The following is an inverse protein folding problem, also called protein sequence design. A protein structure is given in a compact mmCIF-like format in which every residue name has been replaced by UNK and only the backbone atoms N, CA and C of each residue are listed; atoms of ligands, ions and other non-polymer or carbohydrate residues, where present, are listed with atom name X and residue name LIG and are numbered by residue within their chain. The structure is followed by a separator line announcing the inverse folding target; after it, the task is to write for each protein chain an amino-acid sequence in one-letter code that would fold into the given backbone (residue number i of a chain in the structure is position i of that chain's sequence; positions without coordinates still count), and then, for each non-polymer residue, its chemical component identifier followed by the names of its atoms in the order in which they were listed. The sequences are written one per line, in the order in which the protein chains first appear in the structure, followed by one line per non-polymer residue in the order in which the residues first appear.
data_IF_649390047743
#
_entry.id   IF_649390047743
#
_cell.length_a   1.000
_cell.length_b   1.000
_cell.length_c   1.000
_cell.angle_alpha   90.00
_cell.angle_beta   90.00
_cell.angle_gamma   90.00
#
_symmetry.space_group_name_H-M   'P 1'
#
loop_
_entity.id
_entity.type
_entity.pdbx_description
1 polymer ?
#
# COMPACT_ATOMS: atom_id res chain seq x y z
N UNK A 1 -9.64 6.12 11.67
CA UNK A 1 -10.70 5.98 12.00
C UNK A 1 -12.37 6.55 11.30
N UNK A 2 -13.20 6.99 10.89
CA UNK A 2 -14.22 7.90 10.14
C UNK A 2 -14.63 8.74 10.66
N UNK A 3 -15.72 9.07 10.25
CA UNK A 3 -16.07 11.00 10.52
C UNK A 3 -16.81 10.51 12.18
N UNK A 4 -17.18 9.26 12.70
CA UNK A 4 -17.95 8.26 13.52
C UNK A 4 -17.65 7.57 13.73
N UNK A 5 -17.35 6.41 15.20
CA UNK A 5 -17.42 5.69 15.33
C UNK A 5 -16.20 5.02 16.83
N UNK A 6 -15.53 4.32 17.09
CA UNK A 6 -14.38 4.10 18.23
C UNK A 6 -13.15 4.98 17.65
N UNK A 7 -12.69 5.74 18.67
CA UNK A 7 -11.50 6.67 18.68
C UNK A 7 -10.63 6.82 19.55
N UNK A 8 -9.56 7.40 19.63
CA UNK A 8 -8.77 7.34 21.18
C UNK A 8 -7.17 8.12 20.53
N UNK A 9 -6.11 8.61 21.64
CA UNK A 9 -4.72 8.83 20.96
C UNK A 9 -4.27 7.56 20.85
N UNK A 10 -3.30 7.75 19.97
CA UNK A 10 -2.78 6.79 19.70
C UNK A 10 -0.62 6.80 19.94
N UNK A 11 -0.50 5.77 19.37
CA UNK A 11 1.47 5.78 20.26
C UNK A 11 2.11 5.16 18.52
N UNK A 12 2.91 5.60 17.70
CA UNK A 12 3.40 5.47 16.47
C UNK A 12 5.03 5.13 16.37
N UNK A 13 5.33 3.75 16.55
CA UNK A 13 6.71 3.26 15.83
C UNK A 13 7.59 3.75 14.83
N UNK A 14 8.84 4.25 14.52
CA UNK A 14 9.03 4.77 13.28
C UNK A 14 10.62 4.80 13.43
N UNK A 15 10.84 4.14 11.99
CA UNK A 15 11.97 3.77 11.39
C UNK A 15 12.55 4.74 10.83
N UNK A 16 14.10 5.54 11.02
CA UNK A 16 14.64 6.37 10.74
C UNK A 16 15.36 5.96 9.11
N UNK A 17 14.93 5.86 7.97
CA UNK A 17 15.76 5.62 6.66
C UNK A 17 17.23 5.68 6.46
N UNK A 18 17.91 6.39 7.34
CA UNK A 18 19.50 6.92 7.27
C UNK A 18 20.08 6.12 8.17
N UNK A 19 21.55 6.04 8.28
CA UNK A 19 22.08 5.42 8.92
C UNK A 19 22.08 5.56 10.88
N UNK A 20 22.10 6.87 11.23
CA UNK A 20 22.10 7.22 12.20
C UNK A 20 20.87 8.42 12.42
N UNK A 21 19.89 8.13 13.34
CA UNK A 21 18.79 9.23 13.22
C UNK A 21 19.86 10.38 14.09
N UNK A 22 19.52 11.73 13.66
CA UNK A 22 19.79 13.07 14.07
C UNK A 22 19.42 13.39 15.54
N UNK A 23 20.62 13.59 16.34
CA UNK A 23 20.76 13.80 17.76
C UNK A 23 19.80 14.24 18.44
N UNK A 24 18.65 15.33 17.25
CA UNK A 24 17.60 15.91 17.77
C UNK A 24 16.38 15.35 17.28
N UNK A 25 16.21 14.25 17.33
CA UNK A 25 15.28 13.85 16.56
C UNK A 25 14.18 13.76 17.67
N UNK A 26 14.32 14.17 19.15
CA UNK A 26 13.49 14.30 20.09
C UNK A 26 13.63 15.49 20.54
N UNK A 27 13.85 16.64 19.98
CA UNK A 27 13.76 17.70 19.97
C UNK A 27 12.07 18.43 19.06
N UNK A 28 11.63 19.45 20.46
CA UNK A 28 10.45 19.75 19.75
C UNK A 28 10.66 20.58 18.06
N UNK A 29 9.45 20.12 16.88
CA UNK A 29 9.76 20.77 15.64
C UNK A 29 10.53 19.61 15.24
N UNK A 30 11.05 18.96 15.19
CA UNK A 30 11.84 17.51 14.52
C UNK A 30 11.47 16.29 14.63
N UNK A 31 12.16 15.05 14.24
CA UNK A 31 11.74 13.82 14.04
C UNK A 31 10.64 13.29 13.20
N UNK A 32 9.72 12.15 13.99
CA UNK A 32 9.07 11.85 12.68
C UNK A 32 7.73 12.94 12.02
N UNK A 33 6.73 13.30 12.79
CA UNK A 33 6.23 14.61 13.00
C UNK A 33 6.97 15.54 11.65
N UNK A 34 8.07 15.95 11.84
CA UNK A 34 8.13 16.78 10.56
C UNK A 34 9.18 16.93 9.78
N UNK A 35 9.66 15.26 9.72
CA UNK A 35 10.76 14.78 8.23
C UNK A 35 10.51 13.57 8.20
N UNK A 36 10.14 13.85 6.19
CA UNK A 36 10.40 12.85 5.59
C UNK A 36 11.03 11.14 5.50
N UNK A 37 12.35 11.85 6.14
CA UNK A 37 13.33 10.50 6.77
C UNK A 37 13.06 9.67 7.24
N UNK A 38 11.82 9.70 8.32
CA UNK A 38 11.57 8.55 8.77
C UNK A 38 10.08 8.03 7.90
N UNK A 39 9.59 6.65 8.37
CA UNK A 39 8.89 5.89 8.08
C UNK A 39 7.72 4.93 9.28
N UNK A 40 6.37 5.46 9.11
CA UNK A 40 5.71 4.55 9.94
C UNK A 40 6.01 2.89 10.03
N UNK A 41 6.63 2.89 11.01
CA UNK A 41 6.25 1.41 11.05
C UNK A 41 4.98 0.50 11.66
N UNK A 42 4.70 1.20 12.58
CA UNK A 42 3.94 0.62 13.80
C UNK A 42 2.64 1.70 14.22
N UNK A 43 1.10 1.56 14.05
CA UNK A 43 0.62 2.21 15.05
C UNK A 43 -0.36 1.47 15.98
N UNK A 44 -0.15 2.38 16.92
CA UNK A 44 -1.04 1.73 18.30
C UNK A 44 -2.09 2.63 19.43
N UNK A 45 -2.99 2.08 18.63
CA UNK A 45 -4.12 3.10 19.21
C UNK A 45 -5.31 2.70 20.18
N UNK A 46 -5.50 3.45 21.70
CA UNK A 46 -5.52 3.24 22.85
C UNK A 46 -7.46 3.88 22.67
N UNK A 47 -8.07 2.72 22.12
CA UNK A 47 -9.72 3.33 21.85
C UNK A 47 -10.04 3.29 23.40
N UNK A 48 -10.56 5.00 23.17
CA UNK A 48 -11.04 5.22 24.32
C UNK A 48 -12.22 5.76 24.14
N UNK A 49 -12.92 6.35 23.25
CA UNK A 49 -13.89 6.95 23.32
C UNK A 49 -14.62 6.67 22.07
N UNK A 50 -15.84 6.62 21.85
CA UNK A 50 -16.44 6.79 20.73
C UNK A 50 -17.14 8.01 20.26
N UNK A 51 -16.85 8.06 19.29
CA UNK A 51 -17.21 9.76 18.24
C UNK A 51 -18.98 9.72 17.66
N UNK A 52 -18.98 10.48 18.13
CA UNK A 52 -20.73 10.42 17.71
C UNK A 52 -20.80 11.55 16.81
N UNK A 53 -22.30 11.28 15.33
CA UNK A 53 -22.06 12.18 14.64
C UNK A 53 -22.46 13.73 14.87
N UNK A 54 -22.47 14.12 15.68
CA UNK A 54 -22.55 15.56 16.29
C UNK A 54 -20.93 15.72 16.64
N UNK A 55 -19.89 14.99 16.50
CA UNK A 55 -18.45 15.60 16.78
C UNK A 55 -18.17 14.73 18.32
N UNK A 56 -19.28 14.75 19.14
CA UNK A 56 -19.06 14.92 20.81
C UNK A 56 -18.11 13.20 20.75
N UNK A 57 -17.90 12.98 22.05
CA UNK A 57 -16.78 11.79 22.39
C UNK A 57 -17.36 11.27 23.69
N UNK A 58 -18.38 10.59 23.41
CA UNK A 58 -18.21 9.03 24.45
C UNK A 58 -17.17 8.29 25.06
N UNK A 59 -16.63 8.17 26.70
CA UNK A 59 -15.89 6.84 26.94
C UNK A 59 -16.32 6.06 26.18
N UNK A 60 -15.64 4.60 25.96
CA UNK A 60 -15.83 3.44 25.61
C UNK A 60 -15.77 2.71 26.86
N UNK A 61 -16.91 1.37 27.05
CA UNK A 61 -17.54 0.54 28.37
C UNK A 61 -16.42 0.03 29.08
N UNK A 62 -15.70 -0.23 27.42
CA UNK A 62 -14.21 -1.40 27.70
C UNK A 62 -13.43 -0.15 26.98
N UNK A 63 -12.35 0.41 27.26
CA UNK A 63 -10.85 0.71 26.49
C UNK A 63 -10.49 -0.58 25.85
N UNK A 64 -10.13 -0.45 24.66
CA UNK A 64 -9.58 -1.22 24.12
C UNK A 64 -8.42 -0.98 23.09
N UNK A 65 -7.42 -2.05 22.64
CA UNK A 65 -6.33 -1.20 21.69
C UNK A 65 -6.80 -2.26 20.29
N UNK A 66 -6.41 -1.33 19.29
CA UNK A 66 -6.52 -1.62 18.00
C UNK A 66 -4.70 -1.28 17.66
N UNK A 67 -4.50 -2.06 16.63
CA UNK A 67 -3.07 -1.94 16.11
C UNK A 67 -2.93 -2.37 14.42
N UNK A 68 -2.15 -1.91 14.32
CA UNK A 68 -1.84 -1.72 12.19
C UNK A 68 -0.37 -1.41 12.14
N UNK A 69 0.07 -2.29 11.67
CA UNK A 69 1.28 -2.32 11.13
C UNK A 69 1.35 -2.72 9.55
N UNK A 70 2.10 -1.84 8.48
CA UNK A 70 2.33 -2.16 7.20
C UNK A 70 3.45 -3.72 6.81
N UNK A 71 2.43 -4.51 6.70
CA UNK A 71 3.50 -6.21 6.14
C UNK A 71 4.19 -5.37 5.60
N UNK A 72 4.55 -4.83 4.26
CA UNK A 72 5.51 -4.67 3.13
C UNK A 72 6.33 -3.23 3.62
N UNK A 73 6.11 -2.64 4.77
CA UNK A 73 6.96 -1.40 5.27
C UNK A 73 8.25 -2.71 6.29
N UNK A 74 7.28 -3.50 7.23
CA UNK A 74 8.03 -4.29 7.94
C UNK A 74 8.83 -5.23 7.13
N UNK A 75 8.44 -5.73 5.98
CA UNK A 75 9.37 -6.38 5.24
C UNK A 75 10.72 -5.86 4.79
N UNK A 76 10.40 -4.75 4.21
CA UNK A 76 11.19 -3.44 3.70
C UNK A 76 12.52 -3.52 4.85
N UNK A 77 11.99 -3.47 5.75
CA UNK A 77 12.86 -2.79 7.33
C UNK A 77 13.83 -3.85 7.27
N UNK A 78 13.12 -5.21 7.42
CA UNK A 78 13.58 -6.47 8.12
C UNK A 78 15.00 -6.87 6.70
N UNK A 79 14.30 -6.67 5.13
CA UNK A 79 15.44 -7.29 4.13
C UNK A 79 16.46 -5.63 4.29
N UNK A 80 16.40 -4.73 4.49
CA UNK A 80 17.07 -3.61 4.48
C UNK A 80 17.11 -2.96 3.17
N UNK A 81 16.13 -2.64 2.74
CA UNK A 81 15.63 -2.51 1.57
C UNK A 81 14.77 -1.08 1.46
N UNK A 82 15.22 0.35 0.62
CA UNK A 82 14.70 1.34 0.90
C UNK A 82 13.25 1.66 0.32
N UNK A 83 13.15 0.42 -0.43
CA UNK A 83 11.20 0.60 -1.14
C UNK A 83 10.74 -0.44 -0.71
N UNK A 84 9.28 -0.33 -0.33
CA UNK A 84 8.63 -1.61 -0.36
C UNK A 84 8.41 -2.55 -1.71
N UNK A 85 8.93 -1.89 -2.66
CA UNK A 85 9.01 -2.23 -4.11
C UNK A 85 10.08 -3.21 -4.30
N UNK A 86 10.90 -2.92 -3.19
CA UNK A 86 12.33 -4.13 -3.58
C UNK A 86 12.33 -4.83 -2.49
N UNK A 87 11.03 -5.48 -1.69
CA UNK A 87 10.37 -6.55 -1.56
C UNK A 87 10.20 -7.99 -1.67
N UNK A 88 10.30 -9.28 -1.50
CA UNK A 88 10.05 -10.25 -2.06
C UNK A 88 8.29 -10.14 -2.55
N UNK A 89 7.76 -9.20 -1.38
CA UNK A 89 6.17 -9.49 -1.42
C UNK A 89 6.21 -8.82 -2.84
N UNK A 90 6.45 -7.72 -3.20
CA UNK A 90 6.09 -6.78 -4.38
C UNK A 90 7.15 -6.56 -5.64
N UNK A 91 8.30 -6.80 -5.86
CA UNK A 91 9.92 -6.68 -6.81
C UNK A 91 8.70 -7.74 -7.86
N UNK A 92 8.52 -8.84 -7.90
CA UNK A 92 8.05 -9.98 -8.57
C UNK A 92 7.24 -9.06 -9.30
N UNK A 93 6.47 -8.78 -9.10
CA UNK A 93 5.03 -7.61 -10.19
C UNK A 93 5.93 -6.78 -10.98
N UNK A 94 6.90 -5.79 -9.94
CA UNK A 94 7.59 -4.83 -10.73
C UNK A 94 8.75 -5.44 -12.26
N UNK A 95 8.75 -6.40 -11.81
CA UNK A 95 9.64 -7.23 -12.85
C UNK A 95 9.30 -7.94 -14.06
N UNK A 96 8.01 -8.37 -13.44
CA UNK A 96 7.03 -8.69 -14.52
C UNK A 96 6.82 -7.65 -15.54
N UNK A 97 6.15 -6.43 -14.85
CA UNK A 97 6.21 -4.94 -15.76
C UNK A 97 7.13 -4.85 -16.62
N UNK A 98 8.12 -4.43 -15.76
CA UNK A 98 9.28 -4.06 -16.91
C UNK A 98 9.83 -5.73 -17.74
N UNK A 99 9.65 -6.34 -17.95
CA UNK A 99 9.82 -7.52 -18.81
C UNK A 99 8.91 -7.65 -19.88
N UNK A 100 7.82 -7.45 -20.11
CA UNK A 100 6.66 -7.89 -20.49
C UNK A 100 6.95 -6.35 -21.26
N UNK A 101 7.63 -5.07 -21.01
CA UNK A 101 7.90 -3.98 -21.66
C UNK A 101 8.77 -3.98 -22.20
N UNK A 102 9.88 -4.90 -21.96
CA UNK A 102 11.07 -5.07 -22.55
C UNK A 102 11.78 -3.77 -23.09
N UNK A 103 12.26 -3.69 -24.08
CA UNK A 103 13.23 -2.82 -24.87
C UNK A 103 12.23 -1.76 -25.50
N UNK A 104 11.07 -1.32 -25.10
CA UNK A 104 10.14 0.16 -25.45
C UNK A 104 10.10 0.68 -24.32
N UNK A 105 10.85 0.46 -23.19
CA UNK A 105 11.04 1.25 -22.19
C UNK A 105 11.55 2.41 -22.39
N UNK A 106 11.11 4.07 -22.23
CA UNK A 106 11.90 5.27 -22.63
C UNK A 106 12.70 5.45 -21.66
N UNK A 107 13.62 5.87 -21.97
CA UNK A 107 15.21 5.50 -21.13
C UNK A 107 14.57 6.88 -20.35
N UNK A 108 13.97 7.95 -19.85
CA UNK A 108 13.92 8.32 -19.27
C UNK A 108 12.22 8.19 -18.11
N UNK A 109 11.76 7.08 -18.33
CA UNK A 109 10.67 6.48 -17.74
C UNK A 109 10.59 6.33 -16.25
N UNK A 110 11.86 6.41 -15.68
CA UNK A 110 12.17 6.01 -14.57
C UNK A 110 11.53 4.22 -13.60
N UNK A 111 11.42 3.92 -12.47
CA UNK A 111 10.64 3.24 -12.07
C UNK A 111 9.52 3.50 -11.35
N UNK A 112 8.78 4.27 -11.29
CA UNK A 112 7.61 4.71 -11.31
C UNK A 112 6.71 3.95 -11.61
N UNK A 113 6.31 4.21 -13.16
CA UNK A 113 5.15 3.10 -13.33
C UNK A 113 4.86 2.13 -13.66
N UNK A 114 6.56 1.15 -13.22
CA UNK A 114 6.48 -0.06 -13.15
C UNK A 114 5.63 -0.14 -11.68
N UNK A 115 5.93 0.13 -10.78
CA UNK A 115 5.48 0.42 -9.33
C UNK A 115 4.01 0.56 -9.45
N UNK A 116 3.63 1.65 -10.15
CA UNK A 116 2.07 1.45 -10.10
C UNK A 116 1.16 0.19 -10.51
N UNK A 117 1.54 0.17 -11.64
CA UNK A 117 1.25 -1.05 -12.54
C UNK A 117 1.27 -2.28 -11.70
N UNK A 118 2.50 -2.81 -10.87
CA UNK A 118 2.38 -3.83 -9.75
C UNK A 118 1.50 -3.57 -8.73
N UNK A 119 1.63 -2.40 -8.08
CA UNK A 119 0.26 -1.82 -7.09
C UNK A 119 -1.16 -2.49 -7.25
N UNK A 120 -1.42 -1.77 -8.50
CA UNK A 120 -2.56 -1.69 -9.21
C UNK A 120 -3.01 -2.57 -9.70
N UNK A 121 -1.94 -3.62 -10.18
CA UNK A 121 -2.46 -5.30 -10.75
C UNK A 121 -2.93 -5.93 -8.97
N UNK A 122 -1.65 -5.84 -7.95
CA UNK A 122 -2.15 -6.01 -7.00
C UNK A 122 -3.70 -5.95 -6.46
N UNK A 123 -3.87 -4.98 -6.84
CA UNK A 123 -5.72 -4.36 -5.62
C UNK A 123 -6.95 -4.96 -6.64
N UNK A 124 -6.39 -4.65 -8.15
CA UNK A 124 -7.44 -5.76 -8.91
C UNK A 124 -7.40 -6.92 -9.01
N UNK A 125 -6.13 -7.54 -8.42
CA UNK A 125 -6.65 -9.21 -8.30
C UNK A 125 -7.84 -9.71 -7.03
N UNK A 126 -7.02 -8.85 -6.10
CA UNK A 126 -7.53 -8.96 -4.80
C UNK A 126 -9.12 -8.64 -5.00
N UNK A 127 -9.21 -7.73 -5.36
CA UNK A 127 -10.50 -7.19 -5.67
C UNK A 127 -11.98 -7.99 -6.26
N UNK A 128 -11.24 -8.42 -7.58
CA UNK A 128 -12.03 -9.43 -8.31
C UNK A 128 -12.12 -10.65 -7.84
N UNK A 129 -11.11 -11.38 -6.73
CA UNK A 129 -11.35 -12.41 -5.55
C UNK A 129 -12.22 -12.09 -4.98
N UNK A 130 -12.46 -10.64 -4.11
CA UNK A 130 -13.61 -10.99 -3.23
C UNK A 130 -14.93 -10.75 -3.89
N UNK A 131 -14.91 -10.38 -5.90
CA UNK A 131 -16.24 -10.44 -6.31
C UNK A 131 -16.72 -9.44 -6.77
N UNK A 132 -15.47 -7.85 -6.54
CA UNK A 132 -15.82 -6.87 -7.35
C UNK A 132 -15.68 -6.95 -8.61
N UNK A 133 -16.72 -6.60 -9.52
CA UNK A 133 -16.35 -6.61 -10.89
C UNK A 133 -16.18 -4.91 -11.24
N UNK A 134 -15.72 -4.78 -12.56
CA UNK A 134 -15.39 -2.82 -12.96
C UNK A 134 -16.91 -2.58 -13.50
N UNK A 135 -17.44 -1.48 -12.80
CA UNK A 135 -18.45 -0.97 -13.21
C UNK A 135 -18.77 0.88 -13.24
N UNK A 136 -19.87 1.04 -13.64
CA UNK A 136 -20.09 2.38 -13.60
C UNK A 136 -20.29 3.82 -12.03
N UNK A 137 -20.32 2.54 -10.77
CA UNK A 137 -20.76 3.37 -9.77
C UNK A 137 -20.26 2.32 -8.80
N UNK A 138 -20.49 3.11 -7.12
CA UNK A 138 -19.48 2.49 -6.41
C UNK A 138 -18.46 2.02 -5.82
N UNK A 139 -17.88 0.89 -5.30
CA UNK A 139 -17.00 -0.03 -5.69
C UNK A 139 -16.11 -0.62 -6.68
N UNK A 140 -17.19 -1.23 -7.11
CA UNK A 140 -17.32 -0.81 -8.64
C UNK A 140 -16.30 0.04 -9.67
N UNK A 141 -16.38 1.06 -9.55
CA UNK A 141 -15.81 2.46 -10.24
C UNK A 141 -14.40 2.61 -10.02
N UNK A 142 -14.65 2.00 -8.48
CA UNK A 142 -13.07 2.27 -7.88
C UNK A 142 -12.35 1.56 -8.30
N UNK A 143 -12.48 0.02 -8.84
CA UNK A 143 -11.25 -0.80 -9.48
C UNK A 143 -11.42 -0.60 -10.85
N UNK A 144 -12.71 -0.02 -11.57
CA UNK A 144 -12.58 0.63 -13.08
C UNK A 144 -11.52 1.63 -13.04
N UNK A 145 -11.20 2.66 -11.95
CA UNK A 145 -10.52 3.62 -12.13
C UNK A 145 -8.97 3.07 -11.52
N UNK A 146 -8.65 2.05 -10.95
CA UNK A 146 -7.69 1.13 -10.69
C UNK A 146 -7.11 0.61 -12.10
N UNK A 147 -7.76 -0.02 -12.86
CA UNK A 147 -7.22 -1.15 -13.91
C UNK A 147 -6.65 -0.06 -15.06
N UNK A 148 -7.89 1.09 -15.05
CA UNK A 148 -7.42 2.45 -16.13
C UNK A 148 -6.11 2.93 -15.94
N UNK A 149 -5.71 3.52 -14.19
CA UNK A 149 -4.69 4.20 -14.01
C UNK A 149 -3.22 3.02 -14.70
N UNK A 150 -3.47 1.82 -14.42
CA UNK A 150 -2.66 0.82 -14.55
C UNK A 150 -2.22 0.74 -15.71
N UNK A 151 -3.22 0.66 -16.83
CA UNK A 151 -3.22 0.66 -18.33
C UNK A 151 -2.74 1.91 -18.73
N UNK A 152 -2.87 3.22 -18.02
CA UNK A 152 -2.17 4.30 -18.67
C UNK A 152 -0.79 4.35 -17.85
N UNK A 153 -0.62 3.82 -17.37
CA UNK A 153 1.13 3.68 -16.97
C UNK A 153 1.82 2.85 -17.97
N UNK A 154 1.08 1.65 -18.14
CA UNK A 154 1.53 0.65 -18.97
C UNK A 154 1.92 1.11 -20.76
N UNK A 155 0.89 2.44 -20.64
CA UNK A 155 1.57 3.04 -22.29
C UNK A 155 2.51 3.72 -22.03
N UNK A 156 2.58 4.49 -20.62
CA UNK A 156 4.13 5.14 -20.42
C UNK A 156 5.14 4.62 -20.83
N UNK A 157 5.01 3.43 -20.82
CA UNK A 157 6.35 2.25 -20.59
C UNK A 157 6.30 1.27 -21.77
N UNK A 158 5.44 1.90 -22.66
CA UNK A 158 5.52 1.16 -23.90
C UNK A 158 4.52 -0.23 -24.22
N UNK A 159 3.56 -0.36 -23.14
CA UNK A 159 2.91 -1.45 -23.49
C UNK A 159 1.19 -1.40 -23.80
N UNK A 160 1.54 -1.35 -25.46
CA UNK A 160 0.54 -1.03 -26.20
C UNK A 160 -0.89 -2.37 -26.18
N UNK A 161 -0.50 -3.62 -25.79
CA UNK A 161 -1.04 -5.10 -26.18
C UNK A 161 -1.31 -4.86 -24.46
N UNK A 162 -3.01 -5.75 -24.09
CA UNK A 162 -3.55 -6.21 -23.29
C UNK A 162 -2.37 -6.61 -22.17
N UNK A 163 -1.66 -6.50 -21.36
CA UNK A 163 -0.75 -6.69 -20.44
C UNK A 163 -1.07 -6.91 -19.18
N UNK A 164 -2.00 -6.67 -18.41
CA UNK A 164 -2.39 -6.87 -16.49
C UNK A 164 -2.69 -7.74 -16.27
N UNK A 165 -3.38 -8.32 -17.14
CA UNK A 165 -3.41 -10.07 -16.62
C UNK A 165 -2.17 -11.14 -15.92
N UNK A 166 -0.83 -10.57 -16.97
CA UNK A 166 -0.53 -11.30 -16.67
C UNK A 166 0.53 -11.06 -15.17
N UNK A 167 0.44 -9.41 -14.88
CA UNK A 167 1.24 -8.82 -13.69
C UNK A 167 -0.02 -9.78 -12.49
N UNK A 168 -0.86 -9.78 -12.82
CA UNK A 168 -1.95 -10.21 -12.02
C UNK A 168 -1.86 -12.02 -11.72
N UNK A 169 -1.52 -12.41 -12.75
CA UNK A 169 -0.53 -14.11 -12.88
C UNK A 169 0.31 -13.91 -11.49
N UNK A 170 1.25 -13.09 -11.72
CA UNK A 170 2.20 -12.96 -10.87
C UNK A 170 1.79 -12.98 -9.60
N UNK A 171 0.49 -11.94 -9.22
CA UNK A 171 -0.10 -11.64 -7.50
C UNK A 171 -0.51 -13.33 -7.55
N UNK A 172 -1.11 -13.83 -8.10
CA UNK A 172 -1.71 -15.34 -7.71
C UNK A 172 -0.30 -15.97 -7.33
N UNK A 173 0.78 -15.85 -7.94
CA UNK A 173 1.70 -17.12 -7.92
C UNK A 173 2.53 -16.18 -6.21
N UNK A 174 2.60 -15.23 -5.78
CA UNK A 174 3.19 -14.85 -4.69
C UNK A 174 2.34 -15.03 -3.65
N UNK A 175 1.09 -14.71 -4.18
CA UNK A 175 0.18 -14.51 -2.62
C UNK A 175 -1.12 -15.64 -2.36
N UNK A 176 -0.99 -16.46 -3.48
CA UNK A 176 -1.95 -17.72 -3.51
C UNK A 176 -2.33 -18.72 -2.54
N UNK A 177 -0.86 -18.74 -2.07
CA UNK A 177 -1.17 -20.06 -1.34
C UNK A 177 -1.49 -19.50 0.32
N UNK A 178 -0.81 -18.16 0.21
CA UNK A 178 -2.02 -17.55 1.52
C UNK A 178 -3.68 -17.08 1.23
N UNK A 179 -3.99 -16.55 0.38
CA UNK A 179 -5.08 -16.14 0.01
C UNK A 179 -5.64 -17.60 -1.41
N UNK A 180 -6.16 -18.43 -1.11
CA UNK A 180 -6.77 -19.44 -2.20
C UNK A 180 -8.02 -18.61 -2.80
N UNK A 181 -8.33 -17.96 -2.10
CA UNK A 181 -9.45 -17.19 -3.40
C UNK A 181 -8.90 -16.64 -4.17
N UNK A 182 -7.37 -16.07 -4.67
CA UNK A 182 -7.10 -15.59 -5.88
C UNK A 182 -6.82 -16.88 -6.73
N UNK A 183 -6.81 -18.03 -6.54
CA UNK A 183 -6.84 -19.26 -7.56
C UNK A 183 -8.40 -19.63 -8.48
N UNK A 184 -8.83 -19.28 -7.89
CA UNK A 184 -10.52 -19.58 -7.89
C UNK A 184 -11.33 -18.70 -8.95
#
# INVERSE_FOLDING_TARGET
MGDTGPCGPCSEIHLFKGEVAPATADQPGTGPAYDDDYVELWNLVFMQYEKLDDGSMKPLPKPSIDTGSGLERVAAAVMGVDSNYGTDLLAPMVETAKRLAGSRVPEDAGEAPFRVIADHSRAAAFLIADGVFPDKAGRSYVLRRIMRRAIRHGADVGLDEPFMHEVCRTVVEVFGSVYPELRE
#
